data_IF_759324371783
#
_entry.id   IF_759324371783
#
_cell.length_a   1.000
_cell.length_b   1.000
_cell.length_c   1.000
_cell.angle_alpha   90.00
_cell.angle_beta   90.00
_cell.angle_gamma   90.00
#
_symmetry.space_group_name_H-M   'P 1'
#
loop_
_entity.id
_entity.type
_entity.pdbx_description
1 polymer ?
#
# COMPACT_ATOMS: atom_id res chain seq x y z
N UNK A 1 38.09 -12.96 14.14
CA UNK A 1 38.04 -12.36 15.23
C UNK A 1 36.49 -12.60 15.53
N UNK A 2 35.92 -12.81 16.88
CA UNK A 2 34.67 -13.50 16.99
C UNK A 2 34.43 -12.02 17.64
N UNK A 3 33.35 -11.27 17.46
CA UNK A 3 33.33 -9.57 18.41
C UNK A 3 31.94 -9.85 19.12
N UNK A 4 32.28 -10.00 20.97
CA UNK A 4 31.07 -10.43 22.02
C UNK A 4 31.25 -8.74 22.51
N UNK A 5 29.88 -8.74 23.37
CA UNK A 5 29.79 -7.43 24.14
C UNK A 5 31.16 -7.00 25.53
N UNK A 6 31.88 -8.08 25.42
CA UNK A 6 32.87 -7.98 26.11
C UNK A 6 34.25 -7.75 25.47
N UNK A 7 34.55 -7.83 24.56
CA UNK A 7 35.78 -7.62 23.67
C UNK A 7 35.13 -6.22 22.27
N UNK A 8 34.24 -5.98 22.07
CA UNK A 8 33.72 -5.22 21.63
C UNK A 8 34.70 -3.93 21.25
N UNK A 9 34.67 -3.29 23.02
CA UNK A 9 35.43 -2.21 22.46
C UNK A 9 36.94 -1.96 22.39
N UNK A 10 37.78 -3.07 22.87
CA UNK A 10 39.10 -3.46 22.44
C UNK A 10 39.36 -3.91 21.50
N UNK A 11 38.38 -4.22 20.79
CA UNK A 11 38.96 -5.04 18.97
C UNK A 11 38.26 -3.51 18.44
N UNK A 12 37.89 -2.49 18.67
CA UNK A 12 37.28 -1.00 17.78
C UNK A 12 38.45 -0.77 17.87
N UNK A 13 39.33 -0.63 18.83
CA UNK A 13 40.59 -0.29 19.06
C UNK A 13 41.52 -0.39 18.48
N UNK A 14 41.26 -1.47 18.36
CA UNK A 14 42.69 -2.14 17.14
C UNK A 14 42.08 -2.35 15.86
N UNK A 15 41.18 -1.97 15.18
CA UNK A 15 40.55 -2.25 13.66
C UNK A 15 41.71 -1.20 12.81
N UNK A 16 42.15 -1.90 12.26
CA UNK A 16 43.08 -1.22 11.46
C UNK A 16 42.80 -0.73 9.68
N UNK A 17 43.63 -0.24 8.78
CA UNK A 17 42.79 -0.19 7.26
C UNK A 17 42.98 -1.46 6.92
N UNK A 18 42.52 -2.04 5.70
CA UNK A 18 41.81 -3.63 5.41
C UNK A 18 41.73 -4.30 5.98
N UNK A 19 40.92 -3.97 7.19
CA UNK A 19 40.29 -5.42 7.90
C UNK A 19 38.83 -5.03 7.68
N UNK A 20 38.29 -6.40 7.54
CA UNK A 20 36.85 -6.61 7.27
C UNK A 20 35.95 -6.67 8.00
N UNK A 21 34.76 -6.22 8.38
CA UNK A 21 33.78 -6.48 9.58
C UNK A 21 32.37 -6.62 9.46
N UNK A 22 32.24 -8.03 9.48
CA UNK A 22 30.72 -8.40 9.46
C UNK A 22 30.38 -7.79 10.28
N UNK A 23 29.21 -7.05 9.98
CA UNK A 23 28.12 -6.44 11.01
C UNK A 23 26.93 -7.17 10.98
N UNK A 24 25.74 -7.31 12.03
CA UNK A 24 24.47 -7.59 11.86
C UNK A 24 23.77 -6.27 10.63
N UNK A 25 22.25 -6.46 9.61
CA UNK A 25 22.02 -5.75 9.57
C UNK A 25 21.34 -5.05 10.64
N UNK A 26 21.23 -3.26 10.01
CA UNK A 26 20.28 -2.56 10.96
C UNK A 26 19.14 -1.20 10.14
N UNK A 27 18.45 -1.04 10.95
CA UNK A 27 17.15 -0.40 10.19
C UNK A 27 17.62 0.60 8.88
N UNK A 28 17.09 0.42 7.86
CA UNK A 28 17.46 1.75 7.26
C UNK A 28 18.33 0.70 5.53
N UNK A 29 18.80 -0.34 6.32
CA UNK A 29 20.06 -1.04 5.04
C UNK A 29 18.90 -1.84 4.08
N UNK A 30 19.58 -1.95 3.00
CA UNK A 30 19.02 -2.08 1.41
C UNK A 30 18.93 -3.79 1.54
N UNK A 31 18.86 -3.99 0.84
CA UNK A 31 18.95 -6.12 0.78
C UNK A 31 18.01 -6.38 -0.38
N UNK A 32 17.72 -6.94 -1.19
CA UNK A 32 17.33 -7.88 -2.28
C UNK A 32 16.52 -8.54 -1.87
N UNK A 33 15.50 -8.66 -2.06
CA UNK A 33 13.93 -10.04 -1.72
C UNK A 33 13.43 -10.45 -2.87
N UNK A 34 12.82 -11.62 -2.88
CA UNK A 34 12.75 -12.58 -3.49
C UNK A 34 12.10 -13.79 -3.44
N UNK A 35 11.21 -14.20 -4.25
CA UNK A 35 10.14 -15.36 -4.46
C UNK A 35 10.53 -15.80 -5.59
N UNK A 36 10.99 -17.40 -5.70
CA UNK A 36 10.84 -18.39 -6.81
C UNK A 36 9.65 -19.07 -6.87
N UNK A 37 9.14 -19.26 -8.12
CA UNK A 37 9.71 -19.26 -9.07
C UNK A 37 10.09 -17.64 -9.82
N UNK A 38 10.59 -16.79 -9.90
CA UNK A 38 11.09 -15.26 -10.77
C UNK A 38 10.65 -15.25 -11.53
N UNK A 39 9.37 -15.02 -12.18
CA UNK A 39 8.81 -14.93 -13.58
C UNK A 39 9.34 -13.66 -14.32
N UNK A 40 9.50 -13.02 -13.56
CA UNK A 40 9.51 -11.13 -13.88
C UNK A 40 10.54 -10.48 -13.26
N UNK A 41 10.59 -9.04 -13.63
CA UNK A 41 12.12 -8.38 -12.78
C UNK A 41 10.83 -8.04 -11.41
N UNK A 42 10.06 -7.69 -11.30
CA UNK A 42 9.60 -7.25 -9.75
C UNK A 42 9.29 -8.65 -8.57
N UNK A 43 9.66 -10.11 -9.72
CA UNK A 43 9.47 -10.77 -8.43
C UNK A 43 10.78 -10.72 -7.96
N UNK A 44 11.87 -9.83 -7.53
CA UNK A 44 13.28 -9.20 -7.19
C UNK A 44 13.45 -7.93 -7.31
N UNK A 45 12.72 -7.72 -5.79
CA UNK A 45 12.78 -6.31 -5.20
C UNK A 45 13.93 -5.64 -3.94
N UNK A 46 13.99 -4.32 -4.34
CA UNK A 46 14.64 -3.96 -3.04
C UNK A 46 13.87 -3.75 -1.91
N UNK A 47 14.15 -3.79 -0.56
CA UNK A 47 13.52 -3.19 -0.15
C UNK A 47 14.44 -2.84 1.60
N UNK A 48 14.29 -1.55 2.40
CA UNK A 48 14.64 -0.74 3.55
C UNK A 48 14.25 -2.15 4.76
N UNK A 49 15.20 -2.46 5.38
CA UNK A 49 15.28 -3.78 6.36
C UNK A 49 14.79 -2.45 7.46
N UNK A 50 13.71 -3.46 8.42
CA UNK A 50 13.46 -2.86 9.96
C UNK A 50 13.61 -4.30 10.60
N UNK A 51 14.61 -4.20 11.59
CA UNK A 51 15.35 -5.41 12.03
C UNK A 51 14.09 -5.80 13.05
N UNK A 52 13.41 -6.89 13.62
CA UNK A 52 12.29 -7.38 14.58
C UNK A 52 13.16 -8.45 15.26
N UNK A 53 12.30 -8.46 16.31
CA UNK A 53 12.62 -10.02 17.44
C UNK A 53 11.86 -11.25 16.81
N UNK A 54 11.48 -11.61 15.44
CA UNK A 54 10.72 -12.44 15.00
C UNK A 54 11.37 -13.23 14.21
N UNK A 55 10.95 -14.57 13.87
CA UNK A 55 11.90 -15.50 12.86
C UNK A 55 11.45 -15.36 11.89
N UNK A 56 10.39 -14.78 11.07
CA UNK A 56 9.31 -14.65 10.00
C UNK A 56 9.70 -13.25 9.45
N UNK A 57 9.80 -13.35 8.22
CA UNK A 57 9.85 -11.96 7.31
C UNK A 57 8.23 -11.95 7.47
N UNK A 58 8.26 -10.22 7.28
CA UNK A 58 7.17 -9.03 7.29
C UNK A 58 7.23 -8.41 5.72
N UNK A 59 5.78 -8.28 5.51
CA UNK A 59 6.22 -7.19 4.03
C UNK A 59 4.68 -6.79 4.20
N UNK A 60 4.63 -5.62 3.37
CA UNK A 60 3.47 -4.99 2.97
C UNK A 60 2.34 -5.95 2.18
N UNK A 61 1.15 -6.15 2.56
CA UNK A 61 0.35 -6.99 1.14
C UNK A 61 0.14 -6.62 -0.01
N UNK A 62 0.45 -5.15 -0.03
CA UNK A 62 0.72 -4.89 -1.45
C UNK A 62 1.66 -5.17 -2.54
N UNK A 63 2.79 -5.92 -1.64
CA UNK A 63 3.35 -6.42 -2.74
C UNK A 63 3.71 -8.27 -2.91
N UNK A 64 2.79 -8.41 -2.56
CA UNK A 64 1.91 -10.20 -2.70
C UNK A 64 1.96 -10.24 -4.05
N UNK A 65 1.29 -9.67 -4.85
CA UNK A 65 0.64 -9.68 -6.50
C UNK A 65 2.29 -9.76 -7.40
N UNK A 66 3.33 -8.61 -7.22
CA UNK A 66 4.39 -9.06 -7.92
C UNK A 66 5.22 -10.29 -7.40
N UNK A 67 5.05 -10.67 -5.90
CA UNK A 67 5.59 -11.49 -5.79
C UNK A 67 5.32 -12.99 -6.16
N UNK A 68 3.52 -13.11 -6.46
CA UNK A 68 2.98 -14.01 -6.45
C UNK A 68 3.09 -15.08 -5.15
N UNK A 69 3.05 -14.29 -4.02
CA UNK A 69 3.03 -14.60 -2.72
C UNK A 69 1.78 -14.60 -1.64
N UNK A 70 1.81 -15.68 -0.78
CA UNK A 70 1.35 -15.79 0.16
C UNK A 70 1.39 -15.70 1.29
N UNK A 71 0.19 -15.42 2.75
CA UNK A 71 0.99 -15.98 4.06
C UNK A 71 0.61 -17.53 4.53
N UNK A 72 0.85 -18.95 3.68
CA UNK A 72 0.09 -20.13 3.90
C UNK A 72 1.22 -20.79 4.33
N UNK A 73 2.65 -20.33 3.80
CA UNK A 73 3.80 -20.97 4.36
C UNK A 73 4.79 -21.05 3.44
N UNK A 74 4.58 -19.89 2.74
CA UNK A 74 5.76 -19.55 1.77
C UNK A 74 7.05 -19.12 2.44
N UNK A 75 8.36 -19.36 1.51
CA UNK A 75 9.39 -19.14 1.92
C UNK A 75 9.57 -18.04 0.67
N UNK A 76 10.91 -17.40 1.20
CA UNK A 76 11.34 -16.07 0.54
C UNK A 76 13.03 -15.99 0.50
N UNK A 77 13.40 -15.60 -0.30
CA UNK A 77 15.26 -15.56 0.12
C UNK A 77 15.14 -13.87 0.45
N UNK A 78 16.17 -13.43 1.25
CA UNK A 78 16.80 -12.17 1.12
C UNK A 78 18.13 -11.86 1.39
N UNK A 79 18.27 -11.12 0.44
CA UNK A 79 20.18 -10.88 0.16
C UNK A 79 20.47 -9.59 0.52
N UNK A 80 21.70 -10.06 1.26
CA UNK A 80 22.41 -8.42 2.01
C UNK A 80 23.45 -8.54 0.65
N UNK A 81 23.52 -6.46 0.20
CA UNK A 81 24.26 -6.67 -0.22
C UNK A 81 25.87 -5.74 0.07
N UNK A 82 26.51 -6.41 -0.75
CA UNK A 82 27.85 -6.49 -0.05
C UNK A 82 29.07 -5.18 -0.21
N UNK A 83 28.38 -4.59 -1.48
CA UNK A 83 29.29 -3.30 -2.11
C UNK A 83 28.44 -1.97 -2.47
N UNK A 84 28.86 -1.21 -2.22
CA UNK A 84 28.52 -0.01 -2.59
C UNK A 84 27.76 0.59 -3.76
N UNK A 85 28.64 -0.19 -5.51
CA UNK A 85 27.71 0.13 -6.41
C UNK A 85 26.84 -0.72 -5.93
N UNK A 86 26.35 -2.34 -5.71
CA UNK A 86 25.07 -3.16 -5.87
C UNK A 86 23.91 -2.80 -4.66
N UNK A 87 24.74 -1.71 -3.54
CA UNK A 87 23.59 -1.03 -3.00
C UNK A 87 23.13 0.58 -3.88
N UNK A 88 23.48 0.60 -4.29
CA UNK A 88 23.56 2.24 -5.35
C UNK A 88 22.57 1.56 -6.35
N UNK A 89 22.50 0.59 -7.25
CA UNK A 89 21.93 -0.12 -8.36
C UNK A 89 20.71 -0.42 -7.60
N UNK A 90 20.31 -1.13 -6.22
CA UNK A 90 19.53 -1.30 -5.80
C UNK A 90 18.66 -0.13 -5.55
N UNK A 91 19.41 0.84 -5.04
CA UNK A 91 18.56 1.80 -4.11
C UNK A 91 17.67 2.69 -5.43
N UNK A 92 18.59 2.66 -6.58
CA UNK A 92 17.80 3.93 -8.02
C UNK A 92 17.02 2.47 -9.03
N UNK A 93 17.06 1.58 -9.13
CA UNK A 93 16.56 0.88 -9.72
C UNK A 93 15.73 -0.23 -9.54
N UNK A 94 15.83 -0.90 -8.32
CA UNK A 94 15.10 -2.25 -7.75
C UNK A 94 13.98 -1.86 -6.50
N UNK A 95 13.97 -0.55 -6.23
CA UNK A 95 12.88 -0.18 -4.83
C UNK A 95 11.79 -0.58 -5.65
N UNK A 96 10.70 -1.14 -4.85
CA UNK A 96 9.50 -1.23 -4.63
C UNK A 96 8.68 0.27 -5.33
N UNK A 97 9.01 0.93 -5.07
CA UNK A 97 8.23 2.21 -5.97
C UNK A 97 8.41 2.51 -7.34
N UNK A 98 9.71 1.46 -7.60
CA UNK A 98 10.65 1.72 -8.97
C UNK A 98 9.72 0.89 -10.11
N UNK A 99 8.85 -0.04 -9.50
CA UNK A 99 8.41 -1.38 -9.85
C UNK A 99 6.77 -1.21 -9.98
N UNK A 100 6.43 -0.38 -9.38
CA UNK A 100 4.95 -0.31 -9.31
C UNK A 100 3.75 -0.76 -10.57
N UNK A 101 4.60 -0.23 -11.70
CA UNK A 101 4.17 -0.08 -13.36
C UNK A 101 4.88 -1.81 -13.98
N UNK A 102 4.19 -2.09 -14.31
CA UNK A 102 4.68 -3.32 -15.13
C UNK A 102 4.84 -3.10 -16.95
N UNK A 103 6.45 -3.43 -17.18
CA UNK A 103 6.98 -2.93 -18.41
C UNK A 103 6.17 -4.22 -19.42
N UNK A 104 5.43 -5.00 -19.14
CA UNK A 104 4.77 -5.98 -20.05
C UNK A 104 3.07 -4.97 -20.78
N UNK A 105 2.63 -4.49 -19.55
CA UNK A 105 1.47 -3.82 -20.13
C UNK A 105 1.31 -2.48 -19.50
N UNK A 106 2.32 -1.69 -19.04
CA UNK A 106 2.40 -0.09 -18.84
C UNK A 106 1.53 0.20 -17.98
N UNK A 107 0.54 -0.98 -17.29
CA UNK A 107 -0.25 -0.91 -16.05
C UNK A 107 0.75 -0.88 -14.51
N UNK A 108 0.04 -0.34 -13.33
CA UNK A 108 0.23 -0.92 -12.31
C UNK A 108 0.21 -2.59 -11.66
N UNK A 109 0.67 -3.51 -11.30
CA UNK A 109 1.04 -4.68 -10.67
C UNK A 109 1.27 -4.56 -9.13
N UNK A 110 0.95 -2.82 -8.37
CA UNK A 110 1.16 -3.26 -7.33
C UNK A 110 0.11 -2.22 -6.87
N UNK A 111 -1.06 -2.85 -5.48
CA UNK A 111 -1.86 -2.50 -5.65
C UNK A 111 -2.65 -2.09 -4.35
N UNK A 112 -4.02 -2.11 -4.34
CA UNK A 112 -5.14 -2.96 -3.17
C UNK A 112 -5.18 -4.42 -3.59
N UNK A 113 -5.54 -4.81 -2.57
CA UNK A 113 -5.72 -6.64 -2.96
C UNK A 113 -6.88 -6.71 -1.64
N UNK A 114 -8.10 -7.49 -1.69
CA UNK A 114 -8.64 -8.35 -0.56
C UNK A 114 -9.22 -7.77 -0.17
N UNK A 115 -9.25 -7.05 1.40
CA UNK A 115 -9.83 -6.46 2.24
C UNK A 115 -9.74 -5.03 2.11
N UNK A 116 -8.32 -4.72 1.04
CA UNK A 116 -7.85 -2.89 1.25
C UNK A 116 -9.48 -2.91 -0.15
N UNK A 117 -9.43 -3.39 -0.91
CA UNK A 117 -10.80 -3.21 -2.08
C UNK A 117 -11.73 -3.27 -1.62
N UNK A 118 -12.34 -4.06 -0.45
CA UNK A 118 -13.88 -4.36 0.61
C UNK A 118 -13.87 -3.11 1.43
N UNK A 119 -12.59 -2.74 1.78
CA UNK A 119 -12.47 -1.71 2.66
C UNK A 119 -12.63 -0.63 1.88
N UNK A 120 -12.22 -0.45 0.48
CA UNK A 120 -12.61 0.78 -0.62
C UNK A 120 -13.87 0.72 -0.52
N UNK A 121 -14.23 0.13 -1.05
CA UNK A 121 -15.84 -0.68 -1.64
C UNK A 121 -16.81 0.16 -0.76
N UNK A 122 -16.98 -0.59 0.82
CA UNK A 122 -17.41 -0.07 2.01
C UNK A 122 -17.40 1.32 1.97
N UNK A 123 -16.69 2.52 1.93
CA UNK A 123 -16.04 3.08 2.19
C UNK A 123 -17.01 4.21 1.66
N UNK A 124 -17.12 3.64 0.14
CA UNK A 124 -17.56 5.00 -0.80
C UNK A 124 -18.44 4.46 -1.41
N UNK A 125 -19.26 3.05 -1.65
CA UNK A 125 -20.46 2.71 -1.89
C UNK A 125 -21.64 3.05 -0.79
N UNK A 126 -22.53 3.49 -1.98
CA UNK A 126 -23.83 4.26 -0.78
C UNK A 126 -23.07 5.45 -0.04
N UNK A 127 -22.29 5.91 -0.31
CA UNK A 127 -21.45 7.10 0.45
C UNK A 127 -22.19 7.58 1.85
N UNK A 128 -21.49 6.52 3.07
CA UNK A 128 -22.04 6.04 4.05
C UNK A 128 -21.38 7.49 4.99
N UNK A 129 -22.03 8.30 5.93
CA UNK A 129 -21.72 9.26 6.86
C UNK A 129 -20.82 8.92 8.23
N UNK A 130 -20.24 9.71 8.23
CA UNK A 130 -19.26 9.52 9.66
C UNK A 130 -19.35 10.44 10.29
N UNK A 131 -19.31 10.36 11.84
CA UNK A 131 -18.94 11.32 13.00
C UNK A 131 -18.01 11.97 12.99
N UNK A 132 -17.14 12.97 13.78
CA UNK A 132 -16.05 13.60 13.83
C UNK A 132 -15.11 12.37 14.25
N UNK A 133 -15.26 11.81 14.94
CA UNK A 133 -15.01 10.52 16.08
C UNK A 133 -14.33 9.24 14.92
N UNK A 134 -15.50 9.20 14.48
CA UNK A 134 -15.03 7.67 13.49
C UNK A 134 -13.83 8.71 12.41
N UNK A 135 -14.18 9.74 11.72
CA UNK A 135 -13.77 10.42 10.48
C UNK A 135 -12.10 10.42 10.72
N UNK A 136 -11.89 11.02 11.83
CA UNK A 136 -10.19 11.33 12.71
C UNK A 136 -9.77 9.65 13.01
N UNK A 137 -10.60 8.43 13.16
CA UNK A 137 -9.84 7.02 13.73
C UNK A 137 -9.80 6.75 12.19
N UNK A 138 -10.86 7.05 10.81
CA UNK A 138 -10.19 6.53 9.45
C UNK A 138 -8.82 7.46 8.80
N UNK A 139 -9.05 8.61 9.21
CA UNK A 139 -7.33 9.17 8.40
C UNK A 139 -6.51 9.22 9.36
N UNK A 140 -6.65 8.71 10.88
CA UNK A 140 -5.41 8.43 11.54
C UNK A 140 -4.20 7.74 11.25
N UNK A 141 -3.88 7.09 10.41
CA UNK A 141 -3.07 6.21 9.56
C UNK A 141 -2.52 6.80 7.83
N UNK A 142 -3.35 8.37 8.19
CA UNK A 142 -2.88 8.88 6.61
C UNK A 142 -1.93 10.07 6.82
N UNK A 143 -1.78 10.78 6.03
CA UNK A 143 -0.87 12.25 5.92
C UNK A 143 -1.44 13.17 6.01
N UNK A 144 -3.40 13.04 6.42
CA UNK A 144 -4.14 13.96 6.73
C UNK A 144 -4.08 14.83 8.28
N UNK A 145 -3.46 15.87 8.50
CA UNK A 145 -3.20 16.30 9.74
C UNK A 145 -4.40 17.14 10.19
N UNK A 146 -5.63 17.76 9.85
CA UNK A 146 -6.96 18.23 9.68
C UNK A 146 -7.95 17.81 8.83
N UNK A 147 -9.35 17.46 9.23
CA UNK A 147 -10.03 16.98 8.73
C UNK A 147 -10.96 18.05 7.77
N UNK A 148 -11.19 17.53 6.66
CA UNK A 148 -11.74 18.59 5.71
C UNK A 148 -12.70 19.55 6.38
N UNK A 149 -13.40 20.42 5.29
CA UNK A 149 -15.08 20.82 6.14
C UNK A 149 -15.88 19.67 6.06
N UNK A 150 -16.85 19.64 6.66
CA UNK A 150 -17.57 19.17 7.27
C UNK A 150 -18.54 19.06 5.80
N UNK A 151 -19.23 17.76 5.36
CA UNK A 151 -20.44 17.56 4.08
C UNK A 151 -21.72 18.04 4.80
N UNK A 152 -22.04 18.42 5.53
CA UNK A 152 -23.15 18.58 6.59
C UNK A 152 -23.22 18.45 7.81
N UNK A 153 -24.39 18.92 8.36
CA UNK A 153 -24.83 18.47 9.45
C UNK A 153 -26.33 17.88 9.59
N UNK A 154 -26.06 16.94 10.80
CA UNK A 154 -26.99 15.95 10.77
C UNK A 154 -28.43 16.62 12.17
N UNK A 155 -29.42 15.57 11.41
CA UNK A 155 -30.66 16.13 12.56
C UNK A 155 -30.58 16.57 13.84
N UNK A 156 -28.91 16.44 14.57
CA UNK A 156 -28.89 16.54 16.01
C UNK A 156 -28.19 17.46 15.70
N UNK A 157 -28.05 18.40 15.30
CA UNK A 157 -27.20 19.46 14.38
C UNK A 157 -25.44 19.38 14.75
N UNK A 158 -24.74 17.70 14.15
CA UNK A 158 -23.27 17.60 14.48
C UNK A 158 -22.89 17.29 13.02
N UNK A 159 -21.73 17.56 12.86
CA UNK A 159 -20.93 18.04 11.50
C UNK A 159 -20.86 16.72 11.08
N UNK A 160 -21.41 15.88 10.16
CA UNK A 160 -20.89 14.27 9.37
C UNK A 160 -19.76 14.59 8.12
N UNK A 161 -18.87 13.72 7.62
CA UNK A 161 -18.05 13.48 6.62
C UNK A 161 -18.84 12.23 5.92
N UNK A 162 -18.66 12.12 4.66
CA UNK A 162 -18.77 10.94 3.99
C UNK A 162 -17.83 10.40 3.17
N UNK A 163 -17.92 8.95 3.64
CA UNK A 163 -16.91 8.58 3.08
C UNK A 163 -16.01 8.54 1.32
N UNK A 164 -16.51 9.08 0.67
CA UNK A 164 -15.95 9.81 -0.80
C UNK A 164 -15.32 11.33 0.00
N UNK A 165 -15.58 11.98 0.78
CA UNK A 165 -14.86 13.23 1.24
C UNK A 165 -13.67 12.67 2.08
N UNK A 166 -13.52 11.77 2.72
CA UNK A 166 -12.52 10.87 3.45
C UNK A 166 -11.44 10.50 2.24
N UNK A 167 -11.91 9.73 1.39
CA UNK A 167 -11.31 9.20 0.10
C UNK A 167 -10.46 10.32 -0.21
N UNK A 168 -11.16 11.71 -1.13
CA UNK A 168 -10.77 12.12 -1.86
C UNK A 168 -9.43 13.02 -1.39
N UNK A 169 -9.24 13.19 -0.07
CA UNK A 169 -7.78 13.65 0.89
C UNK A 169 -7.17 12.68 0.58
N UNK A 170 -6.67 11.94 0.23
CA UNK A 170 -5.95 11.15 -0.20
C UNK A 170 -5.28 11.29 -2.00
N UNK A 171 -6.05 12.07 -2.44
CA UNK A 171 -5.66 12.26 -3.67
C UNK A 171 -5.21 13.93 -4.04
N UNK A 172 -4.34 13.88 -4.94
CA UNK A 172 -3.55 14.97 -5.34
C UNK A 172 -5.00 16.26 -5.84
N UNK A 173 -5.00 17.38 -5.38
CA UNK A 173 -6.18 19.03 -5.28
C UNK A 173 -6.57 19.33 -6.99
N UNK A 174 -5.60 18.84 -7.78
CA UNK A 174 -5.26 19.09 -9.56
C UNK A 174 -5.84 17.43 -9.89
N UNK A 175 -5.97 15.93 -9.39
CA UNK A 175 -6.51 15.01 -10.20
C UNK A 175 -7.81 15.17 -11.13
N UNK A 176 -8.08 15.05 -12.51
CA UNK A 176 -9.47 15.08 -13.19
C UNK A 176 -8.97 13.25 -13.42
N UNK A 177 -10.19 12.84 -13.33
CA UNK A 177 -10.02 11.12 -13.55
C UNK A 177 -11.71 10.34 -13.63
N UNK A 178 -11.79 9.76 -15.12
CA UNK A 178 -13.20 9.22 -14.76
C UNK A 178 -13.22 7.57 -15.87
N UNK A 179 -13.57 6.82 -14.99
CA UNK A 179 -13.58 5.53 -15.78
C UNK A 179 -14.42 4.70 -15.53
N UNK A 180 -15.39 3.29 -15.90
CA UNK A 180 -15.75 2.71 -15.13
C UNK A 180 -15.58 1.85 -14.69
N UNK A 181 -15.94 1.29 -13.45
CA UNK A 181 -15.94 0.45 -12.08
C UNK A 181 -16.27 -0.84 -12.58
N UNK A 182 -15.59 -2.06 -12.27
CA UNK A 182 -15.90 -3.78 -12.55
C UNK A 182 -17.89 -3.72 -12.21
N UNK A 183 -18.10 -2.70 -11.33
CA UNK A 183 -19.89 -2.82 -10.87
C UNK A 183 -20.43 -1.95 -12.24
N UNK A 184 -19.91 -1.46 -13.13
CA UNK A 184 -20.99 -0.91 -14.23
C UNK A 184 -20.80 0.59 -13.59
N UNK A 185 -21.08 0.93 -12.69
CA UNK A 185 -21.05 2.53 -12.24
C UNK A 185 -19.91 3.65 -13.07
N UNK A 186 -20.09 4.75 -13.55
CA UNK A 186 -19.19 5.53 -13.75
C UNK A 186 -18.54 6.22 -12.33
N UNK A 187 -16.92 6.42 -12.27
CA UNK A 187 -16.17 6.80 -11.66
C UNK A 187 -15.97 8.52 -12.24
N UNK A 188 -16.34 9.00 -11.24
CA UNK A 188 -15.54 10.94 -11.71
C UNK A 188 -15.02 11.43 -10.97
N UNK A 189 -14.01 11.35 -10.63
CA UNK A 189 -13.14 12.67 -10.11
C UNK A 189 -12.80 14.02 -10.69
N UNK A 190 -13.08 14.90 -10.06
CA UNK A 190 -12.62 16.24 -10.77
C UNK A 190 -12.01 17.38 -9.03
N UNK A 191 -11.18 18.26 -9.63
CA UNK A 191 -9.82 18.76 -8.73
C UNK A 191 -9.97 17.84 -7.62
N UNK A 192 -9.47 16.46 -7.74
CA UNK A 192 -9.08 15.36 -6.87
C UNK A 192 -10.07 15.22 -5.78
N UNK A 193 -11.57 15.96 -5.99
CA UNK A 193 -12.58 15.32 -5.42
C UNK A 193 -13.65 14.05 -6.29
N UNK A 194 -13.99 13.06 -5.46
CA UNK A 194 -14.91 12.05 -5.67
C UNK A 194 -16.24 12.54 -5.72
N UNK A 195 -16.47 12.95 -7.45
CA UNK A 195 -17.77 13.50 -6.86
C UNK A 195 -18.98 12.42 -7.16
N UNK A 196 -18.45 10.97 -8.06
CA UNK A 196 -19.80 10.21 -8.64
C UNK A 196 -19.09 8.93 -8.15
N UNK A 197 -19.74 7.90 -8.12
CA UNK A 197 -19.34 6.45 -8.64
C UNK A 197 -18.68 5.43 -7.30
N UNK A 198 -17.88 4.26 -7.21
CA UNK A 198 -17.77 3.85 -6.61
C UNK A 198 -16.45 3.04 -6.38
N UNK A 199 -15.23 3.05 -5.50
CA UNK A 199 -13.75 3.10 -5.44
C UNK A 199 -13.84 1.32 -5.30
N UNK A 200 -13.30 0.75 -6.63
CA UNK A 200 -13.50 -0.91 -6.27
C UNK A 200 -11.61 -0.95 -6.99
N UNK A 201 -11.76 -2.24 -7.30
CA UNK A 201 -10.74 -2.97 -7.83
C UNK A 201 -10.35 -2.49 -8.93
N UNK A 202 -10.74 -2.06 -9.85
CA UNK A 202 -10.44 -1.00 -11.10
C UNK A 202 -10.05 0.50 -10.50
N UNK A 203 -10.32 0.77 -9.79
CA UNK A 203 -9.75 1.91 -8.92
C UNK A 203 -8.22 1.95 -8.36
N UNK A 204 -8.37 1.13 -7.57
CA UNK A 204 -6.51 0.87 -6.78
C UNK A 204 -6.58 -0.27 -6.61
N UNK A 205 -7.14 -1.37 -7.19
CA UNK A 205 -6.50 -2.50 -7.12
C UNK A 205 -4.95 -2.87 -7.76
N UNK A 206 -4.36 -4.41 -8.04
CA UNK A 206 -3.57 -4.48 -8.74
C UNK A 206 -3.93 -4.92 -10.01
N UNK A 207 -3.23 -4.73 -11.03
CA UNK A 207 -3.08 -5.41 -12.49
C UNK A 207 -4.19 -3.82 -12.65
N UNK A 208 -3.98 -3.11 -13.19
CA UNK A 208 -4.93 -1.88 -13.66
C UNK A 208 -6.00 -0.93 -12.98
N UNK A 209 -5.43 -0.73 -11.49
CA UNK A 209 -5.82 0.05 -10.82
C UNK A 209 -6.15 1.79 -11.34
N UNK A 210 -6.72 2.06 -12.04
CA UNK A 210 -6.69 3.69 -12.68
C UNK A 210 -6.50 4.73 -11.68
N UNK A 211 -6.41 4.91 -10.86
CA UNK A 211 -6.15 6.01 -9.89
C UNK A 211 -4.58 5.60 -9.74
N UNK A 212 -4.61 4.60 -9.18
CA UNK A 212 -2.89 4.12 -9.04
C UNK A 212 -2.35 4.33 -10.31
N UNK A 213 -2.15 3.97 -11.50
CA UNK A 213 -2.05 3.97 -12.94
C UNK A 213 -1.94 5.36 -13.01
N UNK A 214 -2.81 6.48 -13.08
CA UNK A 214 -2.80 8.02 -13.23
C UNK A 214 -1.73 8.80 -12.21
N UNK A 215 -1.67 8.05 -10.92
CA UNK A 215 -0.95 8.73 -9.65
C UNK A 215 0.56 8.23 -10.32
N UNK A 216 0.84 7.27 -10.71
CA UNK A 216 2.16 7.07 -10.82
C UNK A 216 2.53 7.31 -12.17
N UNK A 217 1.76 7.44 -13.13
CA UNK A 217 1.97 8.19 -14.95
C UNK A 217 2.75 9.47 -14.20
N UNK A 218 1.36 10.51 -14.01
CA UNK A 218 1.27 12.03 -13.55
C UNK A 218 2.12 12.43 -12.45
N UNK A 219 2.12 12.06 -11.59
CA UNK A 219 2.36 12.42 -10.09
C UNK A 219 3.83 11.46 -9.91
N UNK A 220 4.23 10.81 -10.38
CA UNK A 220 5.11 9.84 -10.24
C UNK A 220 5.26 8.72 -9.17
N UNK A 221 6.35 7.88 -8.84
CA UNK A 221 6.28 6.69 -7.92
C UNK A 221 6.42 6.95 -7.00
N UNK A 222 7.10 8.28 -6.27
CA UNK A 222 6.57 8.70 -4.83
C UNK A 222 5.59 8.98 -4.26
N UNK A 223 4.38 9.77 -4.81
CA UNK A 223 3.61 9.64 -4.83
C UNK A 223 2.12 8.73 -4.56
N UNK A 224 2.38 7.89 -6.08
CA UNK A 224 2.07 6.63 -6.15
C UNK A 224 1.94 5.84 -4.89
N UNK A 225 3.30 5.45 -4.52
CA UNK A 225 3.34 5.08 -2.93
C UNK A 225 2.94 5.42 -1.52
N UNK A 226 2.97 6.60 -1.42
CA UNK A 226 2.38 7.30 -0.85
C UNK A 226 0.66 6.62 -0.54
N UNK A 227 0.36 7.20 -1.99
CA UNK A 227 -1.40 7.02 -1.82
C UNK A 227 -1.69 5.11 -1.50
N UNK A 228 -0.39 4.95 -1.98
CA UNK A 228 -1.04 3.37 -2.07
C UNK A 228 -0.78 2.49 -0.23
N UNK A 229 -0.15 3.30 0.16
CA UNK A 229 0.02 3.51 1.60
C UNK A 229 -1.39 4.15 2.69
N UNK A 230 -1.95 4.70 2.19
CA UNK A 230 -2.75 5.77 3.13
C UNK A 230 -3.97 4.92 2.76
N UNK A 231 -4.26 4.57 1.04
CA UNK A 231 -5.57 3.95 0.80
C UNK A 231 -5.29 2.34 1.80
N UNK A 232 -4.62 1.48 1.82
CA UNK A 232 -4.67 0.40 2.46
C UNK A 232 -4.59 0.62 3.84
N UNK A 233 -4.41 1.64 4.38
CA UNK A 233 -4.67 1.89 5.92
C UNK A 233 -5.58 2.38 6.42
N UNK A 234 -6.61 3.21 5.16
CA UNK A 234 -8.20 4.06 5.20
C UNK A 234 -8.97 2.33 5.33
N UNK A 235 -8.47 1.71 3.55
CA UNK A 235 -9.62 0.57 3.86
C UNK A 235 -9.53 -0.26 5.18
N UNK A 236 -8.18 -0.57 5.63
CA UNK A 236 -8.52 -1.59 7.08
C UNK A 236 -9.10 -1.13 8.23
N UNK A 237 -9.36 0.32 8.11
CA UNK A 237 -9.91 1.18 9.01
C UNK A 237 -11.12 0.98 8.89
N UNK A 238 -11.62 1.43 7.50
CA UNK A 238 -13.03 1.17 7.00
C UNK A 238 -13.96 -0.45 6.91
N UNK A 239 -12.87 -1.19 6.79
CA UNK A 239 -13.61 -2.47 6.99
C UNK A 239 -13.81 -3.04 8.40
N UNK A 240 -12.83 -2.73 9.13
CA UNK A 240 -13.33 -3.16 11.00
C UNK A 240 -13.89 -1.97 11.55
N UNK A 241 -14.49 -1.04 10.67
CA UNK A 241 -15.89 -0.26 11.58
C UNK A 241 -16.85 -1.22 10.86
N UNK A 242 -16.94 -0.97 9.76
CA UNK A 242 -17.92 -1.66 9.16
C UNK A 242 -17.98 -3.46 9.80
N UNK A 243 -17.19 -3.87 9.69
CA UNK A 243 -17.35 -5.48 9.64
C UNK A 243 -17.71 -6.19 8.32
N UNK A 244 -17.09 -7.13 8.09
CA UNK A 244 -17.62 -7.94 6.86
C UNK A 244 -17.68 -9.12 6.62
N UNK A 245 -18.98 -9.62 6.16
CA UNK A 245 -19.03 -11.04 6.47
C UNK A 245 -19.75 -11.61 5.48
N UNK A 246 -19.76 -12.96 5.05
CA UNK A 246 -20.56 -13.54 3.57
C UNK A 246 -21.39 -14.44 4.39
N UNK A 247 -22.92 -14.25 4.34
CA UNK A 247 -23.89 -15.43 4.58
C UNK A 247 -24.14 -16.16 3.54
N UNK A 248 -25.73 -17.14 3.99
CA UNK A 248 -25.94 -18.03 2.82
C UNK A 248 -26.97 -17.19 1.80
N UNK A 249 -27.11 -16.03 2.05
CA UNK A 249 -28.31 -15.47 1.83
C UNK A 249 -27.51 -13.97 0.67
N UNK A 250 -26.07 -14.17 1.18
CA UNK A 250 -25.59 -13.21 -0.25
C UNK A 250 -25.61 -14.36 -1.80
N UNK A 251 -25.23 -15.65 -1.14
CA UNK A 251 -24.99 -16.24 -2.80
C UNK A 251 -26.25 -16.71 -3.40
N UNK A 252 -27.48 -15.79 -3.26
CA UNK A 252 -28.71 -16.05 -3.62
C UNK A 252 -28.72 -15.30 -5.39
N UNK A 253 -29.14 -15.91 -6.52
CA UNK A 253 -29.17 -15.67 -7.95
C UNK A 253 -30.10 -14.23 -8.01
N UNK A 254 -29.54 -13.42 -8.70
CA UNK A 254 -30.26 -11.96 -8.98
C UNK A 254 -31.36 -12.74 -10.00
N UNK A 255 -32.66 -11.93 -9.41
CA UNK A 255 -33.85 -12.16 -10.53
C UNK A 255 -33.16 -12.09 -12.38
N UNK A 256 -32.56 -11.12 -12.63
CA UNK A 256 -31.98 -10.71 -13.97
C UNK A 256 -31.05 -11.87 -14.36
N UNK A 257 -30.64 -12.95 -13.30
CA UNK A 257 -29.42 -14.16 -14.04
C UNK A 257 -30.61 -15.36 -13.86
N UNK A 258 -31.40 -15.14 -13.26
CA UNK A 258 -32.41 -16.17 -13.49
C UNK A 258 -33.10 -16.48 -15.57
#
# INVERSE_FOLDING_TARGET
LKVTEKNCEELAEKVEADWEVNRHLVDGDIVIFNRQPSLHRMSIMAHEVVVMPYKTFRLNTVVCPPYNADFDGDEMNMHALQNEEARAEARVLMRVQEQILSPRFGGNIIGAIQDHISGTYLLTHSNPEFSETQALDLLRATRVDELPEADGVDDDGREFWTGRTLFSELLPDDLDLSFTSSAGDSVVIEDGQLIEGTIDEDAVGAFGGEVVDTLTKEYGETRARVFINEIASLAMRAIMNFGFSIGIDDESIPPEAE
#
